data_IF_933079703896
#
_entry.id   IF_933079703896
#
_cell.length_a   1.000
_cell.length_b   1.000
_cell.length_c   1.000
_cell.angle_alpha   90.00
_cell.angle_beta   90.00
_cell.angle_gamma   90.00
#
_symmetry.space_group_name_H-M   'P 1'
#
loop_
_entity.id
_entity.type
_entity.pdbx_description
1 polymer ?
#
# COMPACT_ATOMS: atom_id res chain seq x y z
N UNK A 1 -2.08 35.48 -40.36
CA UNK A 1 -2.93 35.34 -39.42
C UNK A 1 -2.53 34.26 -38.81
N UNK A 2 -1.77 34.51 -37.95
CA UNK A 2 -1.14 33.68 -36.51
C UNK A 2 -2.07 32.97 -35.66
N UNK A 3 -2.75 31.58 -35.72
CA UNK A 3 -3.26 30.82 -34.59
C UNK A 3 -2.16 31.02 -33.72
N UNK A 4 -2.44 31.47 -32.31
CA UNK A 4 -1.99 30.69 -31.04
C UNK A 4 -2.62 29.84 -30.70
N UNK A 5 -2.31 28.55 -30.44
CA UNK A 5 -2.67 27.48 -30.21
C UNK A 5 -2.41 27.63 -28.25
N UNK A 6 -3.20 28.07 -27.92
CA UNK A 6 -3.02 27.94 -26.06
C UNK A 6 -3.45 26.62 -25.37
N UNK A 7 -2.12 26.39 -25.20
CA UNK A 7 -2.32 24.98 -24.54
C UNK A 7 -2.52 25.04 -23.01
N UNK A 8 -3.70 24.89 -22.88
CA UNK A 8 -4.34 24.73 -21.07
C UNK A 8 -3.76 23.60 -20.76
N UNK A 9 -2.62 24.24 -19.60
CA UNK A 9 -1.90 23.03 -18.61
C UNK A 9 -2.98 22.89 -17.69
N UNK A 10 -3.72 22.00 -17.65
CA UNK A 10 -4.32 21.55 -16.98
C UNK A 10 -3.79 21.10 -15.67
N UNK A 11 -3.08 21.85 -14.65
CA UNK A 11 -2.72 21.60 -13.33
C UNK A 11 -3.58 20.45 -12.56
N UNK A 12 -3.88 18.94 -12.59
CA UNK A 12 -4.17 17.57 -11.98
C UNK A 12 -3.67 17.98 -10.11
N UNK A 13 -4.88 18.61 -9.76
CA UNK A 13 -4.24 18.88 -8.33
C UNK A 13 -4.26 17.42 -7.40
N UNK A 14 -3.76 17.24 -6.30
CA UNK A 14 -3.37 16.02 -5.57
C UNK A 14 -4.08 14.90 -5.86
N UNK A 15 -4.03 13.80 -6.57
CA UNK A 15 -5.30 12.32 -6.52
C UNK A 15 -5.13 11.92 -5.47
N UNK A 16 -6.23 11.19 -4.49
CA UNK A 16 -6.03 10.35 -3.40
C UNK A 16 -6.60 8.81 -4.25
N UNK A 17 -4.97 8.00 -4.67
CA UNK A 17 -4.96 6.81 -5.18
C UNK A 17 -5.72 5.97 -4.20
N UNK A 18 -5.71 5.91 -2.75
CA UNK A 18 -6.28 4.79 -1.92
C UNK A 18 -6.77 5.37 -0.73
N UNK A 19 -7.45 4.98 0.74
CA UNK A 19 -7.83 5.40 1.28
C UNK A 19 -8.21 4.74 2.39
N UNK A 20 -8.39 4.23 3.29
CA UNK A 20 -8.37 3.22 4.65
C UNK A 20 -8.83 4.07 6.03
N UNK A 21 -9.95 3.74 5.91
CA UNK A 21 -11.07 4.42 6.84
C UNK A 21 -11.51 5.85 6.94
N UNK A 22 -12.47 6.87 7.83
CA UNK A 22 -13.13 7.76 7.29
C UNK A 22 -11.96 8.92 7.39
N UNK A 23 -11.91 10.23 6.81
CA UNK A 23 -11.24 11.27 6.99
C UNK A 23 -12.47 12.17 8.02
N UNK A 24 -12.53 12.32 8.84
CA UNK A 24 -13.39 13.01 10.00
C UNK A 24 -12.23 13.45 11.12
N UNK A 25 -11.89 14.69 11.05
CA UNK A 25 -12.64 16.09 10.33
C UNK A 25 -11.49 15.83 8.75
N UNK A 26 -12.03 16.63 7.71
CA UNK A 26 -11.74 16.39 6.71
C UNK A 26 -9.72 16.88 6.37
N UNK A 27 -9.44 16.23 5.68
CA UNK A 27 -8.25 15.41 5.60
C UNK A 27 -7.04 17.00 5.68
N UNK A 28 -6.30 17.71 6.25
CA UNK A 28 -5.56 18.90 6.16
C UNK A 28 -3.70 18.65 6.04
N UNK A 29 -3.67 18.97 4.56
CA UNK A 29 -2.39 18.89 4.27
C UNK A 29 -1.47 19.50 5.33
N UNK A 30 -1.72 20.31 5.51
CA UNK A 30 -0.93 21.63 6.35
C UNK A 30 -0.48 21.05 7.70
N UNK A 31 -0.98 20.25 8.16
CA UNK A 31 -0.46 19.04 9.03
C UNK A 31 0.05 17.99 8.80
N UNK A 32 0.65 18.03 7.92
CA UNK A 32 1.51 17.12 7.77
C UNK A 32 2.68 17.28 8.38
N UNK A 33 3.09 15.99 9.35
CA UNK A 33 4.46 16.11 9.92
C UNK A 33 5.33 14.75 8.87
N UNK A 34 6.84 14.54 8.84
CA UNK A 34 7.37 13.85 8.35
C UNK A 34 7.33 12.42 9.35
N UNK A 35 7.21 11.41 9.20
CA UNK A 35 7.13 10.01 9.97
C UNK A 35 8.89 9.91 10.38
N UNK A 36 8.73 9.93 11.34
CA UNK A 36 10.04 9.23 12.07
C UNK A 36 9.91 7.96 12.82
N UNK A 37 11.14 7.59 13.15
CA UNK A 37 11.31 6.32 13.88
C UNK A 37 11.05 4.71 13.14
N UNK A 38 10.21 4.23 13.99
CA UNK A 38 9.86 2.77 13.37
C UNK A 38 9.20 2.42 12.36
N UNK A 39 8.20 3.67 12.07
CA UNK A 39 6.90 3.77 11.03
C UNK A 39 8.48 3.70 9.74
N UNK A 40 9.41 4.52 9.61
CA UNK A 40 9.82 4.75 8.62
C UNK A 40 10.46 3.65 8.38
N UNK A 41 11.46 2.64 9.43
CA UNK A 41 12.17 1.46 9.43
C UNK A 41 11.37 0.40 8.69
N UNK A 42 10.07 0.69 9.21
CA UNK A 42 9.42 -0.65 8.46
C UNK A 42 8.67 -0.30 6.92
N UNK A 43 8.50 1.12 6.82
CA UNK A 43 8.42 1.43 5.26
C UNK A 43 9.77 1.44 4.32
N UNK A 44 10.38 1.08 5.14
CA UNK A 44 11.81 1.47 4.43
C UNK A 44 11.82 -0.54 3.94
N UNK A 45 11.65 -1.55 5.39
CA UNK A 45 11.59 -3.36 5.02
C UNK A 45 10.89 -3.18 3.67
N UNK A 46 9.41 -2.72 3.20
CA UNK A 46 8.88 -2.59 2.13
C UNK A 46 8.88 -2.30 1.10
N UNK A 47 9.70 -1.42 1.14
CA UNK A 47 9.93 -0.68 -0.18
C UNK A 47 11.56 -1.48 -0.70
N UNK A 48 12.50 -2.34 0.60
CA UNK A 48 13.42 -2.99 0.07
C UNK A 48 13.16 -4.36 -1.01
N UNK A 49 12.16 -4.95 0.07
CA UNK A 49 11.34 -6.19 -0.63
C UNK A 49 10.83 -5.90 -2.17
N UNK A 50 10.10 -4.65 -2.45
CA UNK A 50 9.91 -4.00 -3.92
C UNK A 50 10.38 -3.61 -4.58
N UNK A 51 11.53 -2.87 -4.03
CA UNK A 51 12.50 -2.21 -4.88
C UNK A 51 12.88 -2.95 -6.49
N UNK A 52 13.25 -4.31 -6.15
CA UNK A 52 13.63 -4.75 -7.39
C UNK A 52 12.55 -4.93 -8.46
N UNK A 53 11.47 -5.34 -8.13
CA UNK A 53 10.44 -5.25 -9.16
C UNK A 53 9.98 -3.94 -9.97
N UNK A 54 10.39 -2.32 -9.64
CA UNK A 54 10.16 -1.48 -9.85
C UNK A 54 11.15 -0.60 -10.62
N UNK A 55 12.74 -1.34 -10.27
CA UNK A 55 13.63 -0.70 -11.05
C UNK A 55 13.92 -0.87 -12.43
N UNK A 56 14.39 0.33 -13.44
CA UNK A 56 14.50 1.96 -12.41
C UNK A 56 13.56 3.11 -12.26
N UNK A 57 12.11 2.14 -12.54
CA UNK A 57 11.52 3.20 -12.44
C UNK A 57 10.40 3.37 -11.38
N UNK A 58 10.77 3.14 -10.28
CA UNK A 58 10.43 2.91 -8.73
C UNK A 58 9.95 4.62 -7.87
N UNK A 59 9.15 4.60 -8.04
CA UNK A 59 8.32 5.91 -7.64
C UNK A 59 8.93 6.26 -6.02
N UNK A 60 9.35 7.03 -5.84
CA UNK A 60 9.76 8.09 -4.79
C UNK A 60 8.64 8.41 -3.70
N UNK A 61 8.79 7.39 -3.05
CA UNK A 61 7.44 7.57 -1.78
C UNK A 61 7.93 8.22 -0.29
N UNK A 62 7.15 9.09 -0.05
CA UNK A 62 7.79 10.16 1.29
C UNK A 62 6.80 9.69 1.89
N UNK A 63 6.93 9.80 3.26
CA UNK A 63 6.07 9.16 4.48
C UNK A 63 5.82 10.22 5.66
N UNK A 64 4.36 10.55 5.96
CA UNK A 64 3.88 11.44 6.88
C UNK A 64 2.80 10.79 8.17
N UNK A 65 3.37 11.71 9.20
CA UNK A 65 1.97 11.44 10.20
C UNK A 65 1.20 12.61 9.91
N UNK A 66 -0.25 12.49 10.38
CA UNK A 66 -1.35 13.51 10.48
C UNK A 66 -2.66 13.22 10.96
N UNK A 67 -2.82 14.36 12.17
CA UNK A 67 -3.95 13.65 13.02
C UNK A 67 -5.68 13.41 12.13
N UNK A 68 -5.44 14.56 10.86
CA UNK A 68 -6.76 14.29 10.48
C UNK A 68 -6.95 13.33 9.17
N UNK A 69 -5.38 12.70 9.13
CA UNK A 69 -5.80 11.85 7.96
C UNK A 69 -6.79 11.29 7.87
N UNK A 70 -7.03 10.53 6.94
CA UNK A 70 -8.21 8.74 7.32
C UNK A 70 -6.80 8.02 7.96
N UNK A 71 -7.37 6.73 8.32
CA UNK A 71 -6.45 5.73 9.05
C UNK A 71 -5.08 5.62 8.43
N UNK A 72 -4.88 5.57 6.96
CA UNK A 72 -3.81 5.27 5.69
C UNK A 72 -4.57 5.96 3.97
N UNK A 73 -3.63 7.06 4.29
CA UNK A 73 -3.73 7.30 2.53
C UNK A 73 -3.00 7.14 1.62
N UNK A 74 -2.58 6.98 0.60
CA UNK A 74 -1.95 7.27 -1.31
C UNK A 74 -2.55 8.26 -1.54
N UNK A 75 -0.99 8.84 -1.92
CA UNK A 75 -1.70 10.20 -2.17
C UNK A 75 -0.75 10.88 -3.43
N UNK A 76 -1.22 10.94 -4.78
CA UNK A 76 -0.06 11.00 -5.61
C UNK A 76 -0.61 12.49 -6.34
N UNK A 77 0.48 13.13 -6.53
CA UNK A 77 0.80 14.11 -7.14
C UNK A 77 2.31 14.56 -8.02
N UNK A 78 1.99 14.89 -9.17
CA UNK A 78 3.26 15.31 -10.12
C UNK A 78 3.95 14.13 -9.83
N UNK A 79 3.98 13.13 -10.16
CA UNK A 79 4.79 11.53 -10.29
C UNK A 79 5.70 11.83 -8.96
N UNK A 80 5.11 12.19 -8.15
CA UNK A 80 5.42 11.68 -6.38
C UNK A 80 4.36 11.10 -5.54
N UNK A 81 5.07 10.00 -4.59
CA UNK A 81 3.79 9.60 -3.87
C UNK A 81 3.99 9.86 -2.17
N UNK A 82 3.18 10.13 -1.78
CA UNK A 82 2.95 10.58 -0.58
C UNK A 82 2.15 9.38 -0.08
N UNK A 83 2.66 8.84 1.13
CA UNK A 83 2.11 7.84 2.06
C UNK A 83 1.84 8.79 3.63
N UNK A 84 0.62 8.59 3.87
CA UNK A 84 -0.39 9.49 5.24
C UNK A 84 -0.50 8.66 6.10
N UNK A 85 -0.92 8.76 7.37
CA UNK A 85 -1.38 8.03 8.59
C UNK A 85 -1.66 8.42 9.58
N UNK A 86 -2.38 8.42 10.18
CA UNK A 86 -3.16 8.76 11.43
C UNK A 86 -2.31 8.09 12.59
N UNK A 87 -1.50 8.43 13.14
CA UNK A 87 -1.27 7.64 14.19
C UNK A 87 -1.69 6.66 14.91
N UNK A 88 -2.65 7.42 15.71
CA UNK A 88 -3.83 6.41 16.89
C UNK A 88 -4.15 5.07 15.59
N UNK A 89 -4.28 5.17 14.33
CA UNK A 89 -4.15 3.79 13.52
C UNK A 89 -3.28 3.09 13.35
N UNK A 90 -1.91 3.32 13.51
CA UNK A 90 -0.55 2.48 13.45
C UNK A 90 -0.55 2.15 14.96
N UNK A 91 -0.50 2.81 16.03
CA UNK A 91 -0.55 2.21 17.20
C UNK A 91 -1.83 0.93 17.40
N UNK A 92 -2.79 1.47 16.93
CA UNK A 92 -3.77 0.19 16.74
C UNK A 92 -3.62 -1.08 16.48
N UNK A 93 -2.90 -0.78 14.84
CA UNK A 93 -2.40 -1.93 14.01
C UNK A 93 -1.64 -2.73 14.89
N UNK A 94 -0.23 -1.71 15.92
CA UNK A 94 0.77 -2.29 16.42
C UNK A 94 0.43 -3.25 17.26
N UNK A 95 -0.82 -2.46 18.34
CA UNK A 95 -0.78 -3.21 19.38
C UNK A 95 -1.34 -5.13 19.42
N UNK A 96 -2.40 -4.71 18.06
CA UNK A 96 -2.78 -5.89 17.54
C UNK A 96 -2.17 -7.05 16.59
N UNK A 97 -1.55 -6.36 16.10
CA UNK A 97 -0.72 -7.16 14.96
C UNK A 97 0.56 -7.23 14.72
N UNK A 98 0.99 -6.28 15.70
CA UNK A 98 2.62 -5.96 15.80
C UNK A 98 3.39 -5.45 14.72
N UNK A 99 4.61 -5.73 14.36
CA UNK A 99 5.13 -5.01 13.07
C UNK A 99 4.65 -5.57 11.78
N UNK A 100 4.39 -6.64 11.96
CA UNK A 100 3.77 -7.42 10.63
C UNK A 100 2.59 -7.06 10.03
N UNK A 101 2.26 -6.42 11.09
CA UNK A 101 0.46 -5.73 10.65
C UNK A 101 0.23 -4.33 9.93
N UNK A 102 1.61 -3.98 10.27
CA UNK A 102 2.18 -2.93 9.91
C UNK A 102 2.61 -2.89 8.32
N UNK A 103 3.58 -3.68 8.32
CA UNK A 103 4.17 -3.91 7.20
C UNK A 103 3.45 -4.47 5.98
N UNK A 104 2.18 -5.67 6.71
CA UNK A 104 1.56 -5.58 5.61
C UNK A 104 0.72 -4.55 4.92
N UNK A 105 -0.41 -4.18 5.74
CA UNK A 105 -0.49 -2.40 5.32
C UNK A 105 -0.12 -1.51 4.31
N UNK A 106 1.17 -1.26 4.87
CA UNK A 106 2.21 -0.37 4.35
C UNK A 106 1.96 -1.47 2.80
N UNK A 107 2.65 -2.70 2.83
CA UNK A 107 2.60 -3.34 1.48
C UNK A 107 1.76 -3.32 0.58
N UNK A 108 0.20 -3.33 1.12
CA UNK A 108 -0.45 -2.87 0.22
C UNK A 108 -0.89 -1.32 -0.31
N UNK A 109 -0.71 -0.46 0.31
CA UNK A 109 -0.55 0.76 -0.27
C UNK A 109 0.77 1.01 -0.94
N UNK A 110 1.71 0.34 -0.73
CA UNK A 110 3.19 0.58 -1.67
C UNK A 110 2.84 -0.04 -2.66
N UNK A 111 1.92 -1.17 -2.89
CA UNK A 111 1.40 -1.86 -3.72
C UNK A 111 0.28 -0.78 -4.93
N UNK A 112 0.30 0.07 -4.32
CA UNK A 112 -0.72 0.76 -5.33
C UNK A 112 0.19 2.07 -5.73
N UNK A 113 1.14 2.34 -5.51
CA UNK A 113 1.98 3.20 -5.88
C UNK A 113 2.84 2.52 -6.75
N UNK A 114 3.56 1.69 -6.71
CA UNK A 114 3.91 0.48 -7.98
C UNK A 114 3.48 -0.06 -9.26
N UNK A 115 1.82 -0.41 -9.07
CA UNK A 115 1.27 -1.21 -10.11
C UNK A 115 1.60 -0.51 -10.89
N UNK A 116 0.95 1.17 -11.20
CA UNK A 116 1.59 1.52 -12.89
C UNK A 116 2.68 1.29 -13.41
N UNK A 117 3.79 1.36 -12.61
CA UNK A 117 4.95 1.05 -13.07
C UNK A 117 5.81 0.22 -13.74
N UNK A 118 5.20 -1.02 -13.36
CA UNK A 118 5.49 -2.45 -14.09
C UNK A 118 4.14 -3.69 -14.08
N UNK A 119 3.64 -3.80 -15.38
CA UNK A 119 2.63 -4.66 -15.32
C UNK A 119 3.25 -6.09 -15.53
N UNK A 120 3.34 -6.76 -14.18
CA UNK A 120 3.83 -8.12 -14.18
C UNK A 120 2.91 -9.00 -14.64
N UNK A 121 3.69 -10.09 -15.75
CA UNK A 121 3.24 -11.09 -16.72
C UNK A 121 2.10 -12.16 -15.72
N UNK A 122 2.18 -12.05 -14.36
CA UNK A 122 1.69 -13.36 -13.73
C UNK A 122 0.19 -12.17 -13.26
N UNK A 123 -0.19 -11.08 -13.13
CA UNK A 123 -0.75 -9.79 -12.95
C UNK A 123 -2.13 -10.71 -13.62
N UNK A 124 -3.64 -10.83 -13.51
CA UNK A 124 -4.57 -10.63 -14.11
C UNK A 124 -5.29 -9.92 -14.78
N UNK A 125 -5.64 -9.75 -16.00
CA UNK A 125 -6.23 -7.99 -16.23
C UNK A 125 -6.87 -7.58 -15.89
N UNK A 126 -8.27 -8.91 -15.69
CA UNK A 126 -9.49 -8.44 -14.43
C UNK A 126 -9.00 -7.99 -13.45
N UNK A 127 -7.70 -7.97 -12.60
CA UNK A 127 -7.52 -7.39 -11.40
C UNK A 127 -8.42 -5.98 -11.54
N UNK A 128 -8.70 -5.38 -9.96
CA UNK A 128 -8.82 -4.23 -10.03
C UNK A 128 -7.82 -3.55 -9.23
N UNK A 129 -7.38 -1.88 -9.43
CA UNK A 129 -6.14 -1.60 -8.71
C UNK A 129 -6.15 -2.31 -7.09
N UNK A 130 -7.29 -2.60 -6.47
CA UNK A 130 -7.43 -3.24 -5.14
C UNK A 130 -6.51 -4.41 -5.19
N UNK A 131 -6.93 -5.35 -5.84
CA UNK A 131 -6.41 -6.86 -6.17
C UNK A 131 -5.06 -7.08 -6.71
N UNK A 132 -4.77 -5.89 -7.55
CA UNK A 132 -3.54 -6.10 -7.78
C UNK A 132 -2.63 -5.23 -6.88
N UNK A 133 -2.87 -4.52 -5.82
CA UNK A 133 -2.07 -4.05 -4.38
C UNK A 133 -2.22 -4.91 -3.35
N UNK A 134 -3.28 -6.47 -3.42
CA UNK A 134 -2.81 -7.67 -3.02
C UNK A 134 -1.98 -8.31 -3.01
N UNK A 135 -1.90 -8.36 -4.68
CA UNK A 135 -0.67 -8.86 -5.11
C UNK A 135 0.32 -8.77 -4.08
N UNK A 136 0.75 -7.66 -4.55
CA UNK A 136 1.75 -6.44 -4.66
C UNK A 136 2.40 -6.69 -2.97
N UNK A 137 1.06 -6.79 -1.92
CA UNK A 137 1.35 -7.38 -0.82
C UNK A 137 1.79 -8.59 -0.31
N UNK A 138 1.46 -9.26 -0.99
CA UNK A 138 1.79 -10.90 -1.08
C UNK A 138 3.21 -10.91 -1.36
N UNK A 139 3.63 -10.58 -2.70
CA UNK A 139 4.89 -10.05 -2.89
C UNK A 139 5.96 -9.85 -2.35
N UNK A 140 5.56 -8.33 -0.98
CA UNK A 140 6.84 -7.95 -0.62
C UNK A 140 6.25 -9.09 1.02
N UNK A 141 5.43 -9.63 1.18
CA UNK A 141 5.67 -10.30 2.53
C UNK A 141 6.10 -11.53 2.24
N UNK A 142 6.13 -11.95 0.95
CA UNK A 142 7.41 -13.36 0.95
C UNK A 142 8.65 -12.89 0.82
N UNK A 143 8.92 -11.41 0.29
CA UNK A 143 10.34 -11.08 0.12
C UNK A 143 11.20 -10.79 1.38
N UNK A 144 9.92 -10.42 2.45
CA UNK A 144 10.07 -10.41 3.81
C UNK A 144 10.84 -11.46 4.74
N UNK A 145 10.08 -12.93 4.02
CA UNK A 145 10.54 -14.07 4.91
C UNK A 145 9.98 -14.50 6.01
N UNK A 146 8.62 -13.65 6.61
CA UNK A 146 8.07 -13.13 7.71
C UNK A 146 7.82 -14.88 8.38
N UNK A 147 8.16 -15.35 9.67
CA UNK A 147 7.67 -16.25 10.46
C UNK A 147 5.96 -16.67 9.95
N UNK A 148 5.46 -17.83 10.31
CA UNK A 148 4.38 -18.39 9.73
C UNK A 148 3.27 -17.69 10.39
N UNK A 149 4.03 -17.26 12.01
CA UNK A 149 3.12 -16.67 13.25
C UNK A 149 3.26 -14.49 12.41
N UNK A 150 4.00 -14.15 12.17
CA UNK A 150 4.11 -13.00 11.64
C UNK A 150 3.17 -12.81 10.17
N UNK A 151 3.09 -13.43 9.39
CA UNK A 151 2.50 -13.89 8.34
C UNK A 151 1.08 -13.85 8.53
N UNK A 152 0.65 -14.74 9.47
CA UNK A 152 -1.11 -14.76 9.87
C UNK A 152 -1.02 -13.40 10.78
N UNK A 153 -0.51 -13.00 10.85
CA UNK A 153 -0.84 -11.77 12.28
C UNK A 153 -1.13 -10.13 11.00
N UNK A 154 0.08 -10.33 9.86
CA UNK A 154 0.04 -9.75 8.75
C UNK A 154 -1.57 -9.68 7.74
N UNK A 155 -1.96 -11.20 7.60
CA UNK A 155 -2.95 -11.02 7.20
C UNK A 155 -4.23 -10.74 7.60
N UNK A 156 -3.98 -11.05 8.84
CA UNK A 156 -4.76 -10.85 9.73
C UNK A 156 -5.41 -9.55 9.97
N UNK A 157 -4.77 -8.22 9.70
CA UNK A 157 -4.67 -6.68 10.18
C UNK A 157 -5.19 -6.29 8.52
N UNK A 158 -4.67 -7.48 7.36
CA UNK A 158 -5.31 -6.56 5.99
C UNK A 158 -6.83 -7.17 5.83
N UNK A 159 -7.30 -8.05 6.81
CA UNK A 159 -8.47 -8.49 6.33
C UNK A 159 -9.21 -7.14 7.90
N UNK A 160 -9.07 -7.31 8.31
CA UNK A 160 -9.54 -6.20 9.53
C UNK A 160 -9.72 -5.14 9.45
N UNK A 161 -9.04 -4.29 8.27
CA UNK A 161 -9.27 -2.64 7.56
C UNK A 161 -10.20 -2.42 6.67
N UNK A 162 -10.82 -3.23 5.84
CA UNK A 162 -11.82 -3.13 4.87
C UNK A 162 -12.10 -1.48 4.62
N UNK A 163 -12.25 -1.23 3.67
CA UNK A 163 -12.47 0.07 2.85
C UNK A 163 -13.76 -0.09 1.77
N UNK A 164 -14.56 1.02 1.36
CA UNK A 164 -15.56 1.03 1.14
C UNK A 164 -15.35 0.35 -1.18
N UNK A 165 -13.57 0.63 -1.31
CA UNK A 165 -13.24 0.45 -2.30
C UNK A 165 -12.49 -1.09 -2.41
N UNK A 166 -12.22 -1.54 -1.67
CA UNK A 166 -11.79 -3.04 -1.19
C UNK A 166 -12.80 -4.10 -1.27
N UNK A 167 -12.42 -4.90 -2.82
CA UNK A 167 -13.65 -6.18 -2.71
C UNK A 167 -13.95 -6.91 -0.60
N UNK A 168 -14.50 -7.94 -0.96
CA UNK A 168 -14.56 -8.78 0.27
C UNK A 168 -13.47 -9.66 0.43
N UNK A 169 -12.55 -10.06 1.63
CA UNK A 169 -11.71 -10.75 2.03
C UNK A 169 -11.50 -11.88 1.42
N UNK A 170 -12.42 -12.77 1.31
CA UNK A 170 -12.90 -14.14 0.11
C UNK A 170 -12.44 -13.91 -1.12
N UNK A 171 -12.61 -13.12 -1.74
CA UNK A 171 -11.96 -12.40 -3.08
C UNK A 171 -10.48 -11.81 -3.19
N UNK A 172 -10.35 -11.56 -1.95
CA UNK A 172 -8.38 -10.64 -1.64
C UNK A 172 -7.76 -11.98 -1.01
N UNK A 173 -8.27 -12.89 -0.51
CA UNK A 173 -7.07 -14.09 -0.25
C UNK A 173 -6.50 -14.91 -1.74
N UNK A 174 -7.00 -15.00 -2.65
CA UNK A 174 -6.55 -15.61 -3.68
C UNK A 174 -5.34 -14.91 -3.99
N UNK A 175 -5.48 -13.97 -4.35
CA UNK A 175 -4.81 -12.62 -4.98
C UNK A 175 -3.88 -12.59 -4.28
N UNK A 176 -3.77 -12.78 -2.89
CA UNK A 176 -2.90 -12.20 -1.88
C UNK A 176 -1.63 -13.79 -1.94
N UNK A 177 -2.53 -14.71 -1.82
CA UNK A 177 -1.60 -16.01 -2.26
C UNK A 177 -0.74 -15.82 -3.74
N UNK A 178 -1.51 -15.85 -4.70
CA UNK A 178 -0.98 -15.58 -5.93
C UNK A 178 0.58 -14.86 -5.92
N UNK A 179 -0.04 -13.50 -5.41
CA UNK A 179 1.29 -12.77 -5.19
C UNK A 179 2.78 -13.05 -4.09
N UNK A 180 2.28 -13.79 -3.28
CA UNK A 180 3.23 -14.67 -2.58
C UNK A 180 3.76 -15.46 -3.08
N UNK A 181 3.26 -16.52 -3.49
CA UNK A 181 4.24 -17.79 -4.40
C UNK A 181 4.70 -17.62 -5.57
N UNK A 182 4.11 -16.35 -6.50
CA UNK A 182 4.49 -15.96 -7.49
C UNK A 182 6.13 -14.98 -7.33
N UNK A 183 6.26 -14.61 -5.87
CA UNK A 183 7.52 -14.10 -5.56
C UNK A 183 8.39 -14.92 -4.08
N UNK A 184 8.11 -16.34 -4.54
CA UNK A 184 9.07 -17.31 -3.95
C UNK A 184 8.20 -17.64 -2.02
N UNK A 185 7.09 -16.91 -2.04
CA UNK A 185 6.95 -17.50 -0.91
C UNK A 185 6.31 -18.77 -0.70
N UNK A 186 6.56 -19.42 0.50
CA UNK A 186 6.23 -20.66 0.24
C UNK A 186 5.16 -21.11 1.00
N UNK A 187 4.30 -21.73 0.05
CA UNK A 187 3.05 -21.77 -0.12
C UNK A 187 2.15 -22.53 1.19
N UNK A 188 3.04 -23.39 1.93
CA UNK A 188 2.69 -24.13 2.73
C UNK A 188 2.22 -23.19 4.46
N UNK A 189 2.91 -21.97 3.99
CA UNK A 189 2.86 -20.70 5.50
C UNK A 189 1.55 -20.20 5.55
N UNK A 190 1.00 -20.06 4.28
CA UNK A 190 -0.47 -19.64 3.79
C UNK A 190 -1.54 -20.26 4.15
N UNK A 191 -1.54 -21.87 4.68
CA UNK A 191 -2.90 -22.75 4.96
C UNK A 191 -3.89 -22.20 5.93
N UNK A 192 -2.96 -21.48 6.61
CA UNK A 192 -3.56 -20.81 8.17
C UNK A 192 -5.05 -19.78 7.47
N UNK A 193 -4.63 -19.15 6.20
CA UNK A 193 -5.79 -18.52 6.05
C UNK A 193 -6.86 -18.67 6.16
N UNK A 194 -7.96 -19.33 6.88
CA UNK A 194 -9.62 -19.62 6.46
C UNK A 194 -10.18 -18.72 6.80
#
# INVERSE_FOLDING_TARGET
MSRILLTVLMLTGPEIVCRLGPADPPYNAYSDERSTGDALELAGKVNAALVSWCRPNCPTISMYRNVTAADLMLIRNEGRVKLVYKPAFFTSVYDQYGDAGILAVLAHEVGHAIDGAMPTPWMKANWTSELRADAWAGCALAKMNLSSRALQAGLNALSKYPSPSHPNWTARIPVLQDGYTQCGGDASKLTLIR
#
